data_IF_785712768984
#
_entry.id   IF_785712768984
#
_cell.length_a   1.000
_cell.length_b   1.000
_cell.length_c   1.000
_cell.angle_alpha   90.00
_cell.angle_beta   90.00
_cell.angle_gamma   90.00
#
_symmetry.space_group_name_H-M   'P 1'
#
loop_
_entity.id
_entity.type
_entity.pdbx_description
1 polymer ?
#
# COMPACT_ATOMS: atom_id res chain seq x y z
N UNK A 1 16.91 13.30 1.03
CA UNK A 1 17.25 14.67 2.13
C UNK A 1 18.06 14.20 3.23
N UNK A 2 18.46 14.92 4.07
CA UNK A 2 19.72 14.35 4.85
C UNK A 2 19.96 13.38 5.30
N UNK A 3 20.41 12.59 6.20
CA UNK A 3 21.22 11.60 6.93
C UNK A 3 20.08 10.14 6.36
N UNK A 4 19.36 10.55 5.07
CA UNK A 4 18.76 9.28 4.58
C UNK A 4 20.54 7.88 4.12
N UNK A 5 19.48 7.01 4.44
CA UNK A 5 20.83 5.93 4.67
C UNK A 5 19.95 4.44 3.50
N UNK A 6 20.59 3.72 3.03
CA UNK A 6 19.83 3.16 1.71
C UNK A 6 21.11 1.83 1.83
N UNK A 7 20.56 0.75 2.10
CA UNK A 7 21.15 -0.47 2.43
C UNK A 7 21.37 -0.98 1.20
N UNK A 8 22.65 -1.95 0.62
CA UNK A 8 22.59 -2.83 -0.62
C UNK A 8 21.97 -4.18 -0.09
N UNK A 9 21.25 -4.87 -1.46
CA UNK A 9 20.76 -6.02 -1.31
C UNK A 9 21.98 -7.10 -0.54
N UNK A 10 21.32 -7.87 0.04
CA UNK A 10 22.41 -9.00 0.85
C UNK A 10 22.78 -10.36 -0.17
N UNK A 11 22.49 -10.78 -1.20
CA UNK A 11 23.20 -12.01 -1.95
C UNK A 11 23.56 -11.10 -3.65
N UNK A 12 24.41 -11.95 -4.06
CA UNK A 12 24.64 -11.53 -4.98
C UNK A 12 23.55 -12.07 -6.23
N UNK A 13 23.23 -11.09 -6.92
CA UNK A 13 22.42 -11.54 -8.33
C UNK A 13 21.02 -10.48 -7.70
N UNK A 14 20.49 -10.11 -6.48
CA UNK A 14 20.27 -9.66 -6.17
C UNK A 14 20.11 -7.67 -6.11
N UNK A 15 19.04 -7.29 -5.74
CA UNK A 15 18.90 -5.52 -5.75
C UNK A 15 18.39 -4.93 -4.72
N UNK A 16 18.83 -4.16 -4.35
CA UNK A 16 17.67 -3.00 -3.96
C UNK A 16 17.59 -1.95 -4.49
N UNK A 17 16.23 -1.49 -5.33
CA UNK A 17 15.55 -0.39 -6.29
C UNK A 17 15.12 -0.06 -6.00
N UNK A 18 15.25 1.28 -6.62
CA UNK A 18 14.58 2.75 -6.29
C UNK A 18 13.97 3.30 -7.42
N UNK A 19 12.93 3.49 -7.93
CA UNK A 19 12.43 4.26 -8.79
C UNK A 19 12.55 5.63 -9.03
N UNK A 20 12.17 6.63 -10.11
CA UNK A 20 12.31 7.80 -10.34
C UNK A 20 11.08 8.64 -9.44
N UNK A 21 11.51 9.71 -9.57
CA UNK A 21 10.99 10.86 -8.87
C UNK A 21 10.07 10.87 -7.31
N UNK A 22 11.02 10.08 -6.54
CA UNK A 22 10.75 9.45 -5.28
C UNK A 22 11.60 10.68 -4.36
N UNK A 23 10.57 10.96 -3.32
CA UNK A 23 11.26 12.64 -2.31
C UNK A 23 10.81 11.11 -1.08
N UNK A 24 12.31 11.00 -0.80
CA UNK A 24 12.69 10.33 0.57
C UNK A 24 12.99 11.37 1.63
N UNK A 25 12.25 12.20 2.74
CA UNK A 25 12.70 13.02 3.62
C UNK A 25 13.83 12.64 4.61
N UNK A 26 14.21 13.56 5.05
CA UNK A 26 15.49 13.38 6.17
C UNK A 26 15.19 11.89 7.70
N UNK A 27 16.28 11.48 7.56
CA UNK A 27 16.34 10.40 8.54
C UNK A 27 15.89 9.14 8.37
N UNK A 28 15.01 9.20 6.80
CA UNK A 28 14.78 7.82 6.62
C UNK A 28 16.03 6.87 6.03
N UNK A 29 15.56 5.55 6.65
CA UNK A 29 16.21 4.37 5.92
C UNK A 29 15.42 3.33 5.40
N UNK A 30 16.03 2.70 4.47
CA UNK A 30 16.00 1.40 3.47
C UNK A 30 16.77 0.59 3.74
N UNK A 31 16.02 -0.62 4.16
CA UNK A 31 16.66 -2.13 4.60
C UNK A 31 17.07 -2.57 3.27
N UNK A 32 17.95 -4.00 2.87
CA UNK A 32 18.38 -4.56 1.58
C UNK A 32 17.01 -5.01 1.19
N UNK A 33 17.33 -4.86 -0.05
CA UNK A 33 16.35 -5.85 -0.84
C UNK A 33 15.35 -5.43 -1.29
N UNK A 34 15.23 -4.13 -0.86
CA UNK A 34 13.52 -2.93 -0.70
C UNK A 34 13.59 -3.06 -2.58
N UNK A 35 12.46 -3.30 -2.84
CA UNK A 35 11.89 -2.39 -4.19
C UNK A 35 11.03 -0.95 -4.54
N UNK A 36 11.22 -0.09 -4.43
CA UNK A 36 10.39 1.13 -4.20
C UNK A 36 9.93 1.31 -6.04
N UNK A 37 9.14 1.72 -6.27
CA UNK A 37 8.43 2.35 -7.68
C UNK A 37 8.52 3.83 -7.99
N UNK A 38 8.19 4.47 -8.39
CA UNK A 38 7.92 5.97 -8.93
C UNK A 38 7.34 6.82 -8.03
N UNK A 39 7.19 7.82 -8.00
CA UNK A 39 6.56 9.10 -6.93
C UNK A 39 6.31 9.07 -5.89
N UNK A 40 7.00 8.17 -4.91
CA UNK A 40 6.72 7.68 -3.92
C UNK A 40 7.30 9.33 -2.90
N UNK A 41 6.42 9.29 -1.70
CA UNK A 41 6.92 10.36 -0.43
C UNK A 41 6.88 9.37 0.38
N UNK A 42 8.12 9.69 1.04
CA UNK A 42 8.46 9.38 2.25
C UNK A 42 8.86 10.42 3.55
N UNK A 43 7.86 10.61 4.28
CA UNK A 43 8.23 11.55 5.30
C UNK A 43 9.33 11.42 6.42
N UNK A 44 9.44 12.63 7.22
CA UNK A 44 10.88 11.89 7.96
C UNK A 44 10.71 10.82 8.85
N UNK A 45 11.91 10.28 9.06
CA UNK A 45 12.18 9.32 10.02
C UNK A 45 11.58 7.88 9.67
N UNK A 46 11.07 7.81 8.59
CA UNK A 46 10.81 6.07 8.73
C UNK A 46 11.86 5.22 8.47
N UNK A 47 11.54 3.58 8.64
CA UNK A 47 12.38 2.87 9.39
C UNK A 47 11.97 1.31 8.43
N UNK A 48 12.48 1.70 6.98
CA UNK A 48 11.49 0.47 6.42
C UNK A 48 12.84 -0.54 6.33
N UNK A 49 12.63 -2.00 6.49
CA UNK A 49 13.03 -3.29 7.22
C UNK A 49 13.64 -3.86 5.87
N UNK A 50 14.07 -4.82 5.63
CA UNK A 50 14.41 -5.18 4.48
C UNK A 50 13.09 -6.13 3.57
N UNK A 51 13.43 -6.61 2.05
CA UNK A 51 12.61 -6.88 0.93
C UNK A 51 11.16 -6.15 1.24
N UNK A 52 11.20 -4.96 1.59
CA UNK A 52 10.23 -4.02 1.69
C UNK A 52 9.31 -3.79 -0.19
N UNK A 53 8.46 -3.97 -0.68
CA UNK A 53 8.19 -3.30 -1.86
C UNK A 53 6.64 -2.08 -1.46
N UNK A 54 7.45 -1.00 -2.38
CA UNK A 54 5.99 -0.49 -2.11
C UNK A 54 6.01 0.56 -3.91
N UNK A 55 4.74 0.19 -4.02
CA UNK A 55 4.49 0.84 -5.46
C UNK A 55 4.26 2.10 -5.65
N UNK A 56 4.18 2.39 -7.16
CA UNK A 56 4.03 3.97 -7.60
C UNK A 56 2.88 4.44 -6.23
N UNK A 57 3.70 5.82 -6.07
CA UNK A 57 2.62 7.19 -5.57
C UNK A 57 2.01 6.76 -4.25
N UNK A 58 2.95 5.72 -3.90
CA UNK A 58 2.67 5.99 -2.49
C UNK A 58 3.00 7.29 -1.24
N UNK A 59 2.57 7.43 -0.25
CA UNK A 59 2.58 8.28 0.71
C UNK A 59 3.25 7.86 1.67
N UNK A 60 4.13 7.66 2.29
CA UNK A 60 4.01 7.51 3.89
C UNK A 60 4.84 8.28 4.76
N UNK A 61 3.95 8.74 5.85
CA UNK A 61 3.46 9.63 7.05
C UNK A 61 4.74 9.12 7.68
N UNK A 62 5.22 10.01 8.72
CA UNK A 62 6.64 10.04 9.13
C UNK A 62 6.72 9.51 10.17
N UNK A 63 7.77 9.21 10.87
CA UNK A 63 8.45 8.83 12.07
C UNK A 63 7.31 7.16 12.82
N UNK A 64 7.85 5.93 11.90
CA UNK A 64 7.23 4.93 11.75
C UNK A 64 7.97 4.16 10.74
N UNK A 65 7.64 2.65 11.25
CA UNK A 65 8.55 1.70 11.38
C UNK A 65 7.93 0.67 9.99
N UNK A 66 8.38 -0.27 9.08
CA UNK A 66 7.70 -0.72 7.56
C UNK A 66 8.48 -2.25 7.99
N UNK A 67 7.48 -3.21 8.77
CA UNK A 67 8.26 -4.84 9.19
C UNK A 67 8.46 -5.18 7.61
N UNK A 68 10.03 -6.20 7.78
CA UNK A 68 10.02 -6.91 6.89
C UNK A 68 9.18 -7.70 5.95
N UNK A 69 9.60 -7.72 4.23
CA UNK A 69 8.50 -8.51 3.75
C UNK A 69 7.29 -7.93 3.44
N UNK A 70 6.46 -6.41 3.95
CA UNK A 70 5.54 -5.78 3.82
C UNK A 70 5.25 -5.48 2.39
N UNK A 71 4.23 -5.54 1.83
CA UNK A 71 4.23 -4.94 0.71
C UNK A 71 2.94 -3.42 0.84
N UNK A 72 3.50 -2.11 0.17
CA UNK A 72 2.50 -1.12 0.30
C UNK A 72 2.26 -1.31 -1.25
N UNK A 73 0.34 -1.33 -1.14
CA UNK A 73 0.32 -0.65 -2.83
C UNK A 73 0.32 0.73 -3.55
N UNK A 74 0.05 0.79 -4.62
CA UNK A 74 0.15 2.29 -5.16
C UNK A 74 -1.02 2.91 -4.50
N UNK A 75 -0.64 4.40 -4.45
CA UNK A 75 -1.25 5.74 -4.45
C UNK A 75 -1.79 5.10 -2.61
N UNK A 76 -1.05 4.04 -2.02
CA UNK A 76 -1.70 4.13 -0.60
C UNK A 76 -1.35 5.22 0.28
N UNK A 77 -1.68 5.73 1.07
CA UNK A 77 -1.82 6.69 2.13
C UNK A 77 -1.32 5.58 3.49
N UNK A 78 -0.18 5.81 3.60
CA UNK A 78 0.01 5.51 5.33
C UNK A 78 0.13 6.89 6.47
N UNK A 79 -0.48 7.14 7.32
CA UNK A 79 -0.80 7.67 8.40
C UNK A 79 0.91 8.11 9.04
N UNK A 80 1.07 8.71 9.79
CA UNK A 80 2.01 8.82 10.23
C UNK A 80 2.41 8.04 12.29
N UNK A 81 3.40 7.76 12.85
CA UNK A 81 3.45 7.23 13.80
C UNK A 81 2.52 5.64 13.63
N UNK A 82 1.76 4.99 12.58
CA UNK A 82 1.83 4.22 12.11
C UNK A 82 2.35 2.83 12.41
N UNK A 83 1.94 1.83 12.97
CA UNK A 83 2.62 0.42 13.24
C UNK A 83 2.15 -0.46 11.67
N UNK A 84 3.54 -0.42 11.27
CA UNK A 84 3.05 -1.42 9.54
C UNK A 84 3.62 -2.90 10.00
N UNK A 85 2.87 -3.77 9.94
CA UNK A 85 3.07 -4.97 9.83
C UNK A 85 2.37 -6.10 8.86
N UNK A 86 1.86 -5.45 8.23
CA UNK A 86 1.26 -6.00 7.21
C UNK A 86 0.98 -5.43 6.04
N UNK A 87 0.49 -5.86 4.78
CA UNK A 87 0.37 -5.31 3.51
C UNK A 87 -0.57 -4.55 3.65
N UNK A 88 -0.50 -3.12 2.81
CA UNK A 88 -1.29 -2.18 2.69
C UNK A 88 -1.79 -1.82 1.77
N UNK A 89 -2.58 -1.98 1.73
CA UNK A 89 -3.60 -2.00 0.15
C UNK A 89 -3.67 -1.04 -0.82
N UNK A 90 -3.58 -0.79 -2.27
CA UNK A 90 -3.27 -0.21 -3.04
C UNK A 90 -4.63 0.99 -3.01
N UNK A 91 -4.74 2.34 -2.95
CA UNK A 91 -5.55 3.04 -3.05
C UNK A 91 -6.46 3.78 -1.25
N UNK A 92 -5.91 3.07 -0.18
CA UNK A 92 -6.74 3.05 1.14
C UNK A 92 -5.59 3.87 1.87
N UNK A 93 -6.30 4.41 3.18
CA UNK A 93 -6.05 5.06 4.11
C UNK A 93 -5.35 3.98 5.09
N UNK A 94 -4.52 3.58 5.82
CA UNK A 94 -3.86 2.85 6.35
C UNK A 94 -3.46 3.96 8.11
N UNK A 95 -4.19 3.91 9.16
CA UNK A 95 -3.59 4.46 10.30
C UNK A 95 -4.01 4.05 11.86
N UNK A 96 -2.98 4.49 12.53
CA UNK A 96 -2.76 3.63 14.02
C UNK A 96 -1.53 2.65 14.28
N UNK A 97 -1.99 2.40 15.58
CA UNK A 97 -0.63 1.33 16.63
C UNK A 97 -1.61 0.19 17.17
N UNK A 98 -2.02 -0.65 16.62
CA UNK A 98 -1.48 -1.32 15.67
C UNK A 98 -2.70 -0.51 14.30
N UNK A 99 -1.98 -0.67 13.16
CA UNK A 99 -1.76 -0.10 12.07
C UNK A 99 -3.52 -1.02 11.55
N UNK A 100 -4.34 0.04 10.81
CA UNK A 100 -5.55 -0.36 10.37
C UNK A 100 -6.24 0.70 8.97
N UNK A 101 -6.80 -0.09 8.36
CA UNK A 101 -6.99 0.11 7.29
C UNK A 101 -8.69 1.24 7.43
N UNK A 102 -8.82 1.94 7.36
CA UNK A 102 -9.71 2.70 7.36
C UNK A 102 -10.41 3.98 6.27
N UNK A 103 -10.18 3.78 5.30
CA UNK A 103 -10.82 4.19 4.03
C UNK A 103 -10.25 4.54 2.71
N UNK A 104 -10.75 4.64 1.59
CA UNK A 104 -10.01 4.57 0.42
C UNK A 104 -9.12 6.19 0.91
N UNK A 105 -8.26 6.57 -0.07
CA UNK A 105 -7.40 7.64 -0.15
C UNK A 105 -7.71 8.44 -0.82
N UNK A 106 -8.67 9.13 -0.68
CA UNK A 106 -9.99 9.47 -1.92
C UNK A 106 -9.25 10.80 -2.34
N UNK A 107 -8.60 11.91 -1.56
CA UNK A 107 -7.69 12.90 -1.79
C UNK A 107 -6.74 12.55 -2.52
N UNK A 108 -5.73 11.45 -2.57
CA UNK A 108 -4.57 11.11 -3.33
C UNK A 108 -5.16 10.81 -4.50
N UNK A 109 -6.35 9.89 -4.60
CA UNK A 109 -7.28 9.66 -6.10
C UNK A 109 -7.80 11.10 -6.80
N UNK A 110 -8.10 12.12 -5.62
CA UNK A 110 -8.56 13.15 -6.45
C UNK A 110 -7.44 14.22 -6.90
N UNK A 111 -6.68 14.45 -6.07
CA UNK A 111 -5.15 14.87 -6.38
C UNK A 111 -4.26 14.81 -7.88
N UNK A 112 -4.89 13.56 -8.41
CA UNK A 112 -4.40 12.74 -9.67
C UNK A 112 -5.53 12.77 -10.17
N UNK A 113 -6.68 13.42 -10.22
CA UNK A 113 -7.41 13.68 -11.34
C UNK A 113 -8.12 12.66 -11.79
N UNK A 114 -8.13 10.91 -11.09
CA UNK A 114 -8.69 9.87 -11.01
C UNK A 114 -10.12 10.10 -11.13
N UNK A 115 -10.98 11.21 -10.14
CA UNK A 115 -12.31 10.91 -10.60
C UNK A 115 -12.66 11.65 -11.35
N UNK A 116 -11.91 12.21 -11.95
CA UNK A 116 -12.72 12.87 -13.61
C UNK A 116 -12.42 11.83 -14.47
N UNK A 117 -11.96 10.75 -14.60
CA UNK A 117 -11.57 9.99 -15.58
C UNK A 117 -12.77 9.31 -15.89
N UNK A 118 -13.32 8.64 -17.22
CA UNK A 118 -14.50 7.78 -17.44
C UNK A 118 -15.22 8.60 -16.70
N UNK A 119 -15.78 9.71 -16.78
CA UNK A 119 -17.12 10.17 -15.80
C UNK A 119 -17.14 9.67 -14.46
N UNK A 120 -15.48 9.02 -13.89
CA UNK A 120 -15.90 8.84 -12.49
C UNK A 120 -16.47 7.12 -12.17
N UNK A 121 -16.64 6.55 -13.25
CA UNK A 121 -17.02 5.20 -13.07
C UNK A 121 -15.97 4.25 -12.95
N UNK A 122 -14.59 4.39 -12.83
CA UNK A 122 -13.41 3.61 -11.97
C UNK A 122 -13.19 3.77 -11.15
N UNK A 123 -13.57 4.91 -10.82
CA UNK A 123 -13.36 5.50 -8.53
C UNK A 123 -14.58 4.77 -8.22
N UNK A 124 -15.95 4.81 -8.79
CA UNK A 124 -17.05 4.49 -8.58
C UNK A 124 -16.83 2.10 -8.09
N UNK A 125 -16.44 2.14 -9.21
CA UNK A 125 -16.08 0.45 -9.22
C UNK A 125 -15.32 0.11 -8.04
N UNK A 126 -14.32 0.78 -7.97
CA UNK A 126 -12.98 0.89 -7.22
C UNK A 126 -13.70 1.02 -5.80
N UNK A 127 -15.10 1.91 -5.46
CA UNK A 127 -15.27 1.91 -4.16
C UNK A 127 -16.32 1.22 -3.47
N UNK A 128 -16.87 0.63 -4.65
CA UNK A 128 -18.29 -0.87 -4.43
C UNK A 128 -17.15 -1.71 -4.30
N UNK A 129 -16.08 -1.84 -4.42
CA UNK A 129 -14.99 -3.36 -4.61
C UNK A 129 -14.24 -2.82 -3.20
N UNK A 130 -14.29 -2.07 -2.75
CA UNK A 130 -13.60 -1.82 -1.76
C UNK A 130 -14.13 -1.85 -0.45
N UNK A 131 -15.74 -1.49 -0.90
CA UNK A 131 -16.49 -1.36 0.46
C UNK A 131 -17.26 -3.54 0.44
N UNK A 132 -16.84 -3.93 -0.85
CA UNK A 132 -17.65 -5.17 -0.35
C UNK A 132 -16.25 -5.91 0.26
N UNK A 133 -14.89 -5.58 0.56
CA UNK A 133 -14.04 -6.53 0.55
C UNK A 133 -13.58 -5.87 2.09
N UNK A 134 -13.72 -4.22 2.62
CA UNK A 134 -13.75 -3.99 4.21
C UNK A 134 -14.83 -3.57 5.30
N UNK A 135 -16.15 -3.56 4.21
CA UNK A 135 -17.74 -2.96 5.00
C UNK A 135 -18.55 -4.00 4.59
N UNK A 136 -18.36 -5.10 4.22
CA UNK A 136 -19.06 -6.37 4.14
C UNK A 136 -19.39 -7.30 5.72
N UNK A 137 -19.78 -8.27 5.69
CA UNK A 137 -20.12 -8.96 6.38
C UNK A 137 -18.91 -10.21 5.81
N UNK A 138 -18.98 -10.29 4.82
CA UNK A 138 -17.44 -11.55 4.34
C UNK A 138 -15.85 -11.31 4.41
N UNK A 139 -15.56 -12.75 4.49
CA UNK A 139 -14.13 -12.50 4.64
C UNK A 139 -13.50 -11.82 3.69
N UNK A 140 -12.29 -11.59 3.42
CA UNK A 140 -11.94 -10.84 2.10
C UNK A 140 -11.39 -11.73 0.70
N UNK A 141 -11.68 -13.00 1.20
CA UNK A 141 -11.07 -14.08 0.25
C UNK A 141 -13.11 -14.82 -0.40
N UNK A 142 -14.07 -14.50 0.48
CA UNK A 142 -14.80 -14.81 -0.17
C UNK A 142 -15.55 -13.41 -0.97
N UNK A 143 -15.23 -11.91 -0.08
CA UNK A 143 -15.14 -10.61 -1.03
C UNK A 143 -14.65 -10.90 -2.67
N UNK A 144 -13.32 -11.11 -2.54
CA UNK A 144 -12.50 -11.45 -3.67
C UNK A 144 -13.15 -12.05 -4.92
N UNK A 145 -13.57 -13.16 -4.24
CA UNK A 145 -14.69 -14.11 -5.55
C UNK A 145 -15.54 -13.44 -5.60
N UNK A 146 -16.38 -12.62 -4.91
CA UNK A 146 -17.57 -12.37 -5.58
C UNK A 146 -17.09 -11.19 -6.14
N UNK A 147 -16.04 -10.30 -6.22
CA UNK A 147 -15.57 -9.02 -6.80
C UNK A 147 -15.27 -9.79 -8.04
N UNK A 148 -14.82 -10.66 -8.49
CA UNK A 148 -14.32 -11.38 -9.54
C UNK A 148 -15.27 -12.11 -10.51
N UNK A 149 -16.37 -12.27 -9.69
CA UNK A 149 -18.07 -12.24 -10.72
C UNK A 149 -17.86 -11.76 -11.98
N UNK A 150 -17.54 -10.30 -12.27
CA UNK A 150 -17.81 -9.22 -12.97
C UNK A 150 -16.76 -8.65 -13.74
N UNK A 151 -16.62 -8.26 -14.50
CA UNK A 151 -15.19 -7.53 -14.94
C UNK A 151 -15.27 -6.43 -14.59
N UNK A 152 -13.84 -6.21 -14.09
CA UNK A 152 -13.17 -5.13 -13.16
C UNK A 152 -12.36 -4.21 -14.26
N UNK A 153 -12.46 -2.81 -13.81
CA UNK A 153 -11.74 -1.82 -14.62
C UNK A 153 -10.62 -1.91 -13.57
N UNK A 154 -9.63 -0.98 -13.56
CA UNK A 154 -7.94 -1.48 -13.69
C UNK A 154 -7.66 -0.98 -12.23
N UNK A 155 -7.95 -0.33 -11.11
CA UNK A 155 -8.13 0.20 -10.23
C UNK A 155 -8.51 -0.46 -9.61
N UNK A 156 -9.87 -1.11 -9.77
CA UNK A 156 -10.75 -2.35 -8.87
C UNK A 156 -9.92 -3.47 -8.95
N UNK A 157 -9.39 -4.29 -10.25
CA UNK A 157 -8.85 -5.12 -10.22
C UNK A 157 -7.68 -5.33 -10.11
N UNK A 158 -6.65 -4.40 -9.75
CA UNK A 158 -5.01 -4.29 -9.26
C UNK A 158 -5.29 -4.34 -7.65
N UNK A 159 -6.54 -3.79 -7.06
CA UNK A 159 -6.92 -3.92 -5.59
C UNK A 159 -7.40 -5.62 -5.26
N UNK A 160 -7.84 -6.31 -6.15
CA UNK A 160 -8.66 -7.97 -5.64
C UNK A 160 -6.60 -8.15 -6.25
N UNK A 161 -6.55 -8.00 -7.27
CA UNK A 161 -4.77 -9.24 -7.71
C UNK A 161 -3.53 -8.70 -6.50
N UNK A 162 -3.89 -7.30 -5.81
CA UNK A 162 -2.94 -7.29 -5.05
C UNK A 162 -3.50 -8.22 -3.05
N UNK A 163 -4.79 -8.00 -2.92
CA UNK A 163 -4.87 -8.69 -1.41
C UNK A 163 -5.01 -10.13 -2.27
N UNK A 164 -5.69 -10.90 -3.27
CA UNK A 164 -5.27 -12.10 -3.92
C UNK A 164 -3.55 -12.35 -3.37
N UNK A 165 -2.74 -11.87 -3.38
CA UNK A 165 -1.37 -11.82 -3.99
C UNK A 165 -1.11 -11.89 -1.68
N UNK A 166 -1.44 -10.67 -0.90
CA UNK A 166 -1.32 -10.96 0.29
C UNK A 166 -1.95 -11.84 1.34
N UNK A 167 -2.74 -12.33 0.82
CA UNK A 167 -3.63 -13.56 1.59
C UNK A 167 -3.28 -15.09 1.09
N UNK A 168 -2.00 -14.96 -0.18
CA UNK A 168 -1.58 -16.03 -0.05
C UNK A 168 -0.78 -16.87 0.72
N UNK A 169 -0.33 -18.30 0.66
CA UNK A 169 0.29 -19.12 1.71
C UNK A 169 1.93 -18.50 2.15
N UNK A 170 1.93 -18.35 3.33
CA UNK A 170 2.94 -17.79 4.11
C UNK A 170 3.57 -16.33 4.20
N UNK A 171 2.34 -15.38 3.50
CA UNK A 171 2.03 -14.22 3.92
C UNK A 171 0.93 -13.91 5.42
N UNK A 172 1.40 -12.66 5.72
CA UNK A 172 0.63 -11.95 6.85
C UNK A 172 -0.59 -11.76 6.53
N UNK A 173 -0.94 -11.51 5.43
CA UNK A 173 -2.38 -11.04 5.11
C UNK A 173 -1.93 -9.44 5.11
N UNK A 174 -3.07 -8.78 4.74
CA UNK A 174 -3.41 -6.93 4.64
C UNK A 174 -3.46 -6.50 5.58
N UNK A 175 -3.70 -5.43 5.83
CA UNK A 175 -4.00 -4.47 7.05
C UNK A 175 -5.56 -4.53 7.21
N UNK A 176 -6.07 -5.15 8.62
CA UNK A 176 -7.18 -5.01 8.71
C UNK A 176 -8.41 -4.21 9.08
N UNK A 177 -9.26 -4.30 8.84
CA UNK A 177 -9.97 -3.17 8.88
C UNK A 177 -10.84 -2.18 10.45
N UNK A 178 -11.21 -1.24 10.07
CA UNK A 178 -10.93 -0.46 11.82
C UNK A 178 -12.50 -1.49 12.54
N UNK A 179 -12.40 -2.28 13.43
CA UNK A 179 -13.74 -3.14 13.70
C UNK A 179 -13.64 -4.42 13.37
N UNK A 180 -12.23 -4.69 12.47
CA UNK A 180 -12.72 -6.08 11.70
C UNK A 180 -12.07 -6.82 12.61
N UNK A 181 -12.97 -7.83 12.66
CA UNK A 181 -12.41 -9.34 13.66
C UNK A 181 -11.03 -10.24 13.24
#
# INVERSE_FOLDING_TARGET
>A
RECVTINRATDEGEQTRIGDHNLLMAYCHLGHNCLLGNGIVMSNGIQVAGHVLIEDKAVIGGCLGIHQFVQIGGMAMVGGMTRVDRDVPPYCLVEGHPGRERALNRVGLRRRGLDRRDQGQEIKQLQDVWALLYRSDHVIAEGLRLAREQPLMPLADHLCSFLEGSISQGRRGPMPAVGGR
#
